data_IF_882398561540
#
_entry.id   IF_882398561540
#
_cell.length_a   1.000
_cell.length_b   1.000
_cell.length_c   1.000
_cell.angle_alpha   90.00
_cell.angle_beta   90.00
_cell.angle_gamma   90.00
#
_symmetry.space_group_name_H-M   'P 1'
#
loop_
_entity.id
_entity.type
_entity.pdbx_description
1 polymer ?
#
# COMPACT_ATOMS: atom_id res chain seq x y z
N UNK A 1 10.86 -13.40 -8.28
CA UNK A 1 10.03 -14.14 -7.07
C UNK A 1 8.70 -13.18 -7.46
N UNK A 2 7.74 -13.83 -7.58
CA UNK A 2 5.98 -13.57 -7.44
C UNK A 2 5.68 -13.65 -6.24
N UNK A 3 4.66 -12.19 -6.02
CA UNK A 3 4.09 -12.73 -5.03
C UNK A 3 2.36 -12.41 -5.64
N UNK A 4 1.29 -13.70 -5.16
CA UNK A 4 0.24 -13.64 -6.01
C UNK A 4 -0.92 -13.47 -4.89
N UNK A 5 -1.46 -12.94 -5.54
CA UNK A 5 -3.12 -12.22 -4.56
C UNK A 5 -4.13 -13.73 -4.86
N UNK A 6 -4.37 -14.26 -3.24
CA UNK A 6 -5.41 -15.10 -4.18
C UNK A 6 -6.91 -14.95 -3.54
N UNK A 7 -7.97 -15.34 -4.48
CA UNK A 7 -9.33 -15.46 -4.03
C UNK A 7 -9.78 -16.62 -4.18
N UNK A 8 -10.68 -17.10 -3.25
CA UNK A 8 -11.03 -18.52 -3.54
C UNK A 8 -10.18 -19.74 -4.23
N UNK A 9 -8.79 -19.93 -3.78
CA UNK A 9 -7.77 -20.84 -4.80
C UNK A 9 -7.58 -20.69 -5.76
N UNK A 10 -7.71 -18.86 -6.75
CA UNK A 10 -7.39 -18.65 -7.77
C UNK A 10 -6.45 -17.49 -7.88
N UNK A 11 -5.53 -17.42 -8.39
CA UNK A 11 -4.63 -16.33 -8.93
C UNK A 11 -5.56 -15.28 -9.19
N UNK A 12 -5.90 -13.94 -8.55
CA UNK A 12 -6.24 -12.86 -9.40
C UNK A 12 -5.28 -11.74 -9.65
N UNK A 13 -4.47 -11.48 -9.44
CA UNK A 13 -3.23 -10.92 -9.48
C UNK A 13 -1.93 -11.16 -8.94
N UNK A 14 -0.92 -10.04 -9.31
CA UNK A 14 0.62 -10.46 -9.25
C UNK A 14 0.94 -9.34 -9.10
N UNK A 15 2.56 -9.44 -8.08
CA UNK A 15 3.67 -8.51 -8.43
C UNK A 15 5.28 -9.11 -8.36
N UNK A 16 5.63 -8.69 -9.43
CA UNK A 16 7.11 -9.05 -9.46
C UNK A 16 8.19 -8.60 -8.62
N UNK A 17 9.24 -9.29 -7.63
CA UNK A 17 9.87 -9.00 -6.86
C UNK A 17 10.97 -9.88 -7.26
N UNK A 18 12.52 -8.98 -7.54
CA UNK A 18 13.33 -9.72 -7.65
C UNK A 18 14.13 -9.91 -6.58
N UNK A 19 15.02 -11.33 -6.05
CA UNK A 19 14.73 -11.99 -5.05
C UNK A 19 16.36 -11.49 -4.53
N UNK A 20 17.36 -10.73 -5.56
CA UNK A 20 18.46 -9.70 -5.45
C UNK A 20 17.40 -8.49 -4.30
N UNK A 21 16.49 -8.43 -4.27
CA UNK A 21 16.06 -6.85 -3.90
C UNK A 21 15.37 -6.90 -2.39
N UNK A 22 15.30 -8.38 -2.04
CA UNK A 22 14.79 -8.94 -0.92
C UNK A 22 15.29 -10.07 0.35
N UNK A 23 16.53 -9.99 -0.36
CA UNK A 23 17.67 -11.20 0.10
C UNK A 23 18.30 -10.78 1.44
N UNK A 24 18.12 -11.36 2.32
CA UNK A 24 18.51 -11.04 3.30
C UNK A 24 20.31 -11.22 3.79
N UNK A 25 21.37 -10.77 3.94
CA UNK A 25 22.84 -10.53 4.47
C UNK A 25 22.77 -9.82 5.16
N UNK A 26 23.95 -10.16 5.94
CA UNK A 26 24.37 -9.51 7.37
C UNK A 26 25.40 -8.68 7.17
N UNK A 27 25.85 -8.41 5.83
CA UNK A 27 26.69 -7.41 5.57
C UNK A 27 25.93 -6.33 3.92
N UNK A 28 25.39 -5.14 4.90
CA UNK A 28 24.72 -4.60 4.37
C UNK A 28 24.95 -4.40 2.80
N UNK A 29 25.74 -4.31 2.54
CA UNK A 29 26.28 -4.35 0.75
C UNK A 29 25.68 -5.56 0.32
N UNK A 30 25.26 -6.62 -0.05
CA UNK A 30 24.85 -7.79 -0.26
C UNK A 30 23.45 -7.92 0.23
N UNK A 31 22.88 -7.01 1.11
CA UNK A 31 21.49 -6.88 1.48
C UNK A 31 20.58 -6.32 0.25
N UNK A 32 19.88 -7.15 0.42
CA UNK A 32 18.67 -6.73 -0.37
C UNK A 32 17.80 -5.35 0.02
N UNK A 33 17.71 -4.01 -0.97
CA UNK A 33 17.68 -3.14 -1.36
C UNK A 33 16.17 -2.86 -0.36
N UNK A 34 14.90 -4.14 -0.39
CA UNK A 34 13.71 -4.08 -0.04
C UNK A 34 13.42 -4.95 1.39
N UNK A 35 14.59 -5.73 1.69
CA UNK A 35 14.35 -6.68 2.93
C UNK A 35 14.42 -6.17 4.01
N UNK A 36 13.26 -6.69 4.65
CA UNK A 36 12.77 -6.24 5.87
C UNK A 36 12.49 -4.48 5.70
N UNK A 37 12.00 -4.31 5.29
CA UNK A 37 11.11 -2.88 5.00
C UNK A 37 10.02 -3.01 4.09
N UNK A 38 8.89 -1.76 4.82
CA UNK A 38 7.91 -1.86 4.86
C UNK A 38 7.68 -0.84 3.32
N UNK A 39 7.21 -1.87 2.24
CA UNK A 39 6.96 -1.05 1.20
C UNK A 39 5.00 -1.27 0.68
N UNK A 40 4.65 0.43 -0.36
CA UNK A 40 3.43 -0.36 -1.16
C UNK A 40 3.58 -0.70 -2.31
N UNK A 41 2.82 -1.99 -2.61
CA UNK A 41 3.15 -2.52 -3.63
C UNK A 41 1.84 -2.29 -4.28
N UNK A 42 1.44 -2.56 -5.82
CA UNK A 42 0.55 -2.52 -6.33
C UNK A 42 0.16 -3.96 -7.16
N UNK A 43 -0.63 -4.48 -7.19
CA UNK A 43 -0.96 -5.71 -7.46
C UNK A 43 -1.51 -5.31 -8.81
N UNK A 44 -1.04 -6.15 -10.08
CA UNK A 44 -1.86 -6.14 -10.98
C UNK A 44 -1.88 -7.22 -11.44
N UNK A 45 -3.18 -7.08 -12.75
CA UNK A 45 -4.34 -8.59 -13.01
C UNK A 45 -3.08 -9.59 -13.68
N UNK A 46 -3.57 -10.36 -13.37
CA UNK A 46 -1.97 -11.08 -14.28
C UNK A 46 -2.27 -11.73 -15.69
N UNK A 47 -3.67 -11.85 -16.24
CA UNK A 47 -4.24 -11.66 -17.22
C UNK A 47 -4.00 -10.81 -18.60
N UNK A 48 -3.96 -9.60 -17.89
CA UNK A 48 -3.72 -7.86 -18.62
C UNK A 48 -3.34 -7.38 -17.30
N UNK A 49 -1.81 -7.42 -17.53
CA UNK A 49 -0.98 -6.11 -16.34
C UNK A 49 -1.08 -4.56 -16.14
N UNK A 50 -2.38 -4.35 -17.09
CA UNK A 50 -2.72 -2.87 -17.10
C UNK A 50 -3.71 -2.62 -16.08
N UNK A 51 -4.21 -3.47 -15.47
CA UNK A 51 -5.15 -2.92 -14.50
C UNK A 51 -4.54 -3.23 -13.16
N UNK A 52 -4.84 -2.48 -12.49
CA UNK A 52 -4.25 -1.98 -11.17
C UNK A 52 -5.67 -2.86 -10.31
N UNK A 53 -5.18 -4.07 -9.43
CA UNK A 53 -6.10 -4.62 -9.20
C UNK A 53 -6.08 -4.31 -7.34
N UNK A 54 -4.91 -4.26 -6.57
CA UNK A 54 -4.86 -4.00 -5.69
C UNK A 54 -3.53 -3.09 -4.90
N UNK A 55 -3.98 -2.20 -4.00
CA UNK A 55 -2.98 -1.50 -3.53
C UNK A 55 -2.42 -2.06 -1.70
N UNK A 56 -1.28 -2.68 -1.45
CA UNK A 56 -0.90 -3.36 -0.61
C UNK A 56 0.25 -2.84 -0.09
N UNK A 57 0.39 -2.89 1.50
CA UNK A 57 1.59 -2.30 2.12
C UNK A 57 2.20 -3.77 3.18
N UNK A 58 3.26 -4.08 2.36
CA UNK A 58 4.06 -5.12 2.30
C UNK A 58 5.57 -5.05 3.00
N UNK A 59 6.04 -6.34 3.93
CA UNK A 59 7.34 -5.97 4.44
C UNK A 59 7.80 -7.84 3.90
N UNK A 60 8.83 -7.63 2.96
CA UNK A 60 9.13 -9.55 2.63
C UNK A 60 10.73 -9.35 3.41
N UNK A 61 10.97 -10.87 3.39
CA UNK A 61 12.11 -11.31 4.30
C UNK A 61 12.94 -12.13 3.09
N UNK A 62 13.82 -12.58 2.41
CA UNK A 62 14.31 -13.87 1.73
C UNK A 62 15.45 -13.70 2.70
N UNK A 63 15.45 -15.10 3.19
CA UNK A 63 16.87 -15.65 4.09
C UNK A 63 17.10 -16.65 3.84
N UNK A 64 18.23 -17.20 4.28
CA UNK A 64 18.58 -18.93 3.92
C UNK A 64 18.41 -18.99 5.86
N UNK A 65 17.91 -20.57 5.70
CA UNK A 65 17.88 -20.97 7.08
C UNK A 65 18.91 -20.81 8.35
N UNK A 66 19.93 -20.87 7.74
CA UNK A 66 21.27 -19.98 8.70
C UNK A 66 21.40 -18.54 9.53
N UNK A 67 20.16 -17.59 8.53
CA UNK A 67 19.68 -16.76 9.25
C UNK A 67 18.59 -16.18 9.82
N UNK A 68 17.48 -17.13 10.19
CA UNK A 68 16.35 -17.48 10.31
C UNK A 68 16.08 -16.16 11.81
N UNK A 69 16.95 -16.58 12.70
CA UNK A 69 17.05 -15.98 13.92
C UNK A 69 16.73 -14.73 13.70
N UNK A 70 17.94 -13.91 12.82
CA UNK A 70 17.96 -12.47 12.54
C UNK A 70 17.19 -11.88 11.68
N UNK A 71 16.53 -13.15 10.82
CA UNK A 71 15.05 -12.27 10.16
C UNK A 71 13.56 -12.12 10.81
N UNK A 72 13.45 -13.12 12.02
CA UNK A 72 11.97 -13.09 12.97
C UNK A 72 12.57 -11.97 13.50
N UNK A 73 13.61 -11.10 14.20
CA UNK A 73 13.86 -9.61 14.56
C UNK A 73 13.30 -8.63 14.10
N UNK A 74 13.23 -9.31 12.76
CA UNK A 74 13.00 -7.75 11.51
C UNK A 74 11.04 -7.80 11.19
N UNK A 75 10.92 -8.83 12.35
CA UNK A 75 9.38 -8.65 12.09
C UNK A 75 9.07 -7.69 12.73
N UNK A 76 7.73 -6.77 12.06
CA UNK A 76 7.11 -5.73 12.73
C UNK A 76 6.82 -5.95 13.68
N UNK A 77 7.49 -5.23 14.82
CA UNK A 77 6.47 -5.01 16.77
C UNK A 77 5.28 -4.86 16.79
N UNK A 78 4.70 -5.16 17.84
CA UNK A 78 3.15 -5.06 18.23
C UNK A 78 2.04 -5.62 17.48
N UNK A 79 2.84 -6.55 16.77
CA UNK A 79 2.26 -8.02 16.47
C UNK A 79 2.42 -9.24 17.32
N UNK A 80 1.43 -10.28 17.30
CA UNK A 80 1.02 -11.52 18.37
C UNK A 80 1.55 -12.43 16.91
N UNK A 81 2.71 -12.97 16.78
CA UNK A 81 2.94 -14.09 15.73
C UNK A 81 2.50 -15.60 16.39
N UNK A 82 2.02 -16.21 14.97
CA UNK A 82 1.76 -17.50 15.76
C UNK A 82 2.52 -18.71 15.75
N UNK A 83 4.20 -18.33 16.44
CA UNK A 83 5.09 -19.24 16.11
C UNK A 83 5.40 -19.77 17.19
N UNK A 84 5.33 -20.78 17.40
CA UNK A 84 6.42 -21.54 18.36
C UNK A 84 7.99 -21.42 18.06
N UNK A 85 8.90 -21.69 19.10
CA UNK A 85 10.49 -21.35 19.27
C UNK A 85 11.15 -21.85 17.85
N UNK A 86 10.72 -22.82 17.38
CA UNK A 86 11.25 -23.44 16.16
C UNK A 86 10.49 -23.21 14.65
N UNK A 87 9.30 -22.44 14.38
CA UNK A 87 8.71 -22.21 13.38
C UNK A 87 8.66 -21.06 12.85
N UNK A 88 8.05 -20.57 11.59
CA UNK A 88 7.96 -19.50 10.68
C UNK A 88 6.57 -19.05 11.07
N UNK A 89 6.51 -17.40 11.70
CA UNK A 89 4.87 -17.35 12.28
C UNK A 89 3.61 -17.54 10.92
N UNK A 90 2.72 -18.51 10.31
CA UNK A 90 2.03 -18.53 9.70
C UNK A 90 1.28 -17.02 9.32
N UNK A 91 0.52 -16.72 10.69
CA UNK A 91 0.04 -15.58 10.28
C UNK A 91 0.60 -14.58 11.49
N UNK A 92 -0.16 -13.58 11.95
CA UNK A 92 0.17 -12.21 12.65
C UNK A 92 -1.16 -11.79 13.49
N UNK A 93 -1.42 -11.08 14.07
CA UNK A 93 -2.70 -10.72 14.63
C UNK A 93 -1.75 -9.24 15.46
N UNK A 94 -2.49 -8.30 14.92
CA UNK A 94 -2.44 -6.76 15.73
C UNK A 94 -2.93 -6.61 17.06
N UNK A 95 -2.09 -6.24 18.10
CA UNK A 95 -2.42 -6.00 19.81
C UNK A 95 -3.14 -5.09 20.35
N UNK A 96 -3.07 -4.25 19.43
CA UNK A 96 -4.26 -2.90 19.75
C UNK A 96 -4.75 -2.49 18.62
N UNK A 97 -5.95 -2.30 18.62
CA UNK A 97 -6.78 -1.78 17.49
C UNK A 97 -7.12 -0.25 17.80
N UNK A 98 -6.65 0.85 17.32
CA UNK A 98 -6.78 2.03 17.29
C UNK A 98 -7.87 2.89 16.75
N UNK A 99 -8.97 3.46 16.68
CA UNK A 99 -9.89 4.04 15.84
C UNK A 99 -9.35 5.20 15.69
N UNK A 100 -9.16 5.99 15.03
CA UNK A 100 -9.05 7.38 14.69
C UNK A 100 -10.07 8.14 13.72
N UNK A 101 -10.78 9.07 14.30
CA UNK A 101 -11.42 9.68 13.18
C UNK A 101 -11.16 11.07 12.67
N UNK A 102 -11.41 11.33 11.50
CA UNK A 102 -10.28 12.60 10.59
C UNK A 102 -11.66 13.16 10.23
N UNK A 103 -11.46 14.67 10.74
CA UNK A 103 -12.37 15.29 10.38
C UNK A 103 -11.91 16.71 9.11
N UNK A 104 -11.94 16.17 7.90
CA UNK A 104 -11.88 17.31 7.02
C UNK A 104 -12.58 18.35 6.76
N UNK A 105 -12.77 19.48 7.02
CA UNK A 105 -13.32 20.79 7.13
C UNK A 105 -13.07 21.73 5.57
N UNK A 106 -13.84 21.21 4.49
CA UNK A 106 -13.22 21.68 3.38
C UNK A 106 -14.49 23.23 2.72
N UNK A 107 -14.18 24.68 3.11
CA UNK A 107 -14.95 25.82 3.13
C UNK A 107 -14.93 26.21 1.85
N UNK A 108 -14.28 26.45 1.03
CA UNK A 108 -13.79 26.58 -0.19
C UNK A 108 -12.25 26.76 -0.74
N UNK A 109 -12.18 26.70 -2.52
CA UNK A 109 -11.12 26.51 -2.87
C UNK A 109 -11.40 27.14 -4.35
N UNK A 110 -9.96 27.94 -4.37
CA UNK A 110 -10.14 27.94 -6.30
C UNK A 110 -9.07 27.34 -7.22
N UNK A 111 -9.48 27.13 -8.17
CA UNK A 111 -8.95 26.50 -9.14
C UNK A 111 -8.97 26.85 -10.51
N UNK A 112 -7.57 27.11 -11.07
CA UNK A 112 -7.19 27.87 -11.99
C UNK A 112 -7.86 26.89 -13.47
N UNK A 113 -8.09 27.73 -14.01
CA UNK A 113 -9.38 27.73 -15.41
C UNK A 113 -8.68 26.31 -16.10
N UNK A 114 -9.96 25.49 -16.72
CA UNK A 114 -9.72 24.39 -17.38
C UNK A 114 -8.82 24.78 -18.78
N UNK A 115 -8.29 23.49 -18.88
CA UNK A 115 -7.43 23.71 -20.15
C UNK A 115 -8.25 22.56 -21.67
N UNK A 116 -9.38 23.13 -21.24
CA UNK A 116 -10.37 22.49 -22.23
C UNK A 116 -11.03 23.89 -23.19
N UNK A 117 -11.44 23.64 -23.95
CA UNK A 117 -12.15 24.62 -25.20
C UNK A 117 -13.06 25.54 -24.24
N UNK A 118 -13.63 25.25 -23.56
CA UNK A 118 -15.41 25.70 -22.41
C UNK A 118 -14.62 26.26 -21.83
N UNK A 119 -13.41 26.50 -21.05
CA UNK A 119 -12.76 27.09 -19.95
C UNK A 119 -13.63 26.79 -18.98
N UNK A 120 -14.35 25.57 -18.41
CA UNK A 120 -15.13 24.48 -17.45
C UNK A 120 -14.35 23.82 -16.95
N UNK A 121 -14.27 23.72 -15.43
CA UNK A 121 -14.05 22.91 -14.97
C UNK A 121 -15.15 22.22 -13.80
N UNK A 122 -14.93 20.89 -14.22
CA UNK A 122 -15.73 20.05 -12.71
C UNK A 122 -15.28 19.87 -11.76
N UNK A 123 -15.05 20.63 -10.97
CA UNK A 123 -13.54 20.52 -9.56
C UNK A 123 -14.30 19.55 -8.54
N UNK A 124 -13.96 18.62 -7.71
CA UNK A 124 -14.51 17.98 -7.02
C UNK A 124 -12.30 17.70 -6.22
N UNK A 125 -12.77 17.53 -4.88
CA UNK A 125 -11.73 17.41 -3.57
C UNK A 125 -11.99 16.00 -3.13
N UNK A 126 -10.91 14.74 -3.65
CA UNK A 126 -10.39 14.05 -3.01
C UNK A 126 -9.82 13.91 -1.55
N UNK A 127 -10.32 13.77 -0.67
CA UNK A 127 -9.86 13.19 0.66
C UNK A 127 -9.11 12.16 1.22
N UNK A 128 -7.85 11.98 0.86
CA UNK A 128 -7.21 10.55 1.30
C UNK A 128 -7.00 10.50 2.79
N UNK A 129 -6.74 9.27 3.48
CA UNK A 129 -6.61 9.35 4.95
C UNK A 129 -5.97 7.79 5.38
N UNK A 130 -4.94 7.48 4.91
CA UNK A 130 -4.19 6.06 5.46
C UNK A 130 -4.51 5.20 3.71
N UNK A 131 -5.24 4.12 3.79
CA UNK A 131 -5.93 3.75 2.95
C UNK A 131 -7.47 4.14 2.75
N UNK A 132 -7.89 4.98 3.78
CA UNK A 132 -9.87 5.19 3.03
C UNK A 132 -9.64 6.86 2.54
N UNK A 133 -10.66 7.21 1.62
CA UNK A 133 -10.95 8.28 0.68
C UNK A 133 -12.25 8.38 0.83
N UNK A 134 -12.68 9.59 0.63
CA UNK A 134 -13.52 10.25 0.49
C UNK A 134 -13.79 11.65 -0.73
N UNK A 135 -14.92 11.40 -1.53
CA UNK A 135 -14.81 12.79 -2.36
C UNK A 135 -15.88 14.01 -1.84
N UNK A 136 -15.89 14.66 -3.03
CA UNK A 136 -16.77 15.87 -2.75
C UNK A 136 -17.68 15.78 -3.44
N UNK A 137 -18.90 16.33 -3.38
CA UNK A 137 -19.95 16.37 -4.57
C UNK A 137 -18.80 17.02 -5.51
N UNK A 138 -19.64 16.97 -6.87
CA UNK A 138 -18.75 17.52 -8.19
C UNK A 138 -19.81 18.51 -7.93
N UNK A 139 -19.04 20.06 -7.53
CA UNK A 139 -20.14 21.14 -7.64
C UNK A 139 -20.37 21.71 -9.42
N UNK A 140 -21.02 21.91 -9.99
CA UNK A 140 -21.97 21.95 -10.96
C UNK A 140 -21.05 23.64 -11.27
N UNK A 141 -21.08 24.08 -12.24
CA UNK A 141 -20.36 25.04 -12.77
C UNK A 141 -21.12 26.50 -12.73
N UNK A 142 -20.95 27.41 -10.82
CA UNK A 142 -21.63 27.89 -10.75
C UNK A 142 -20.32 29.31 -10.97
N UNK A 143 -20.79 30.38 -12.04
CA UNK A 143 -20.36 31.24 -12.21
C UNK A 143 -20.36 32.50 -10.86
N UNK A 144 -19.21 32.15 -10.03
CA UNK A 144 -18.82 33.34 -9.05
C UNK A 144 -18.19 34.36 -9.75
N UNK A 145 -18.86 35.05 -10.82
CA UNK A 145 -18.40 36.37 -10.81
C UNK A 145 -18.67 36.64 -9.74
N UNK A 146 -17.68 37.82 -9.39
CA UNK A 146 -17.64 38.78 -8.39
C UNK A 146 -18.29 39.60 -8.28
N UNK A 147 -18.74 40.14 -7.18
CA UNK A 147 -19.21 41.42 -6.25
C UNK A 147 -18.10 41.39 -5.74
#
# INVERSE_FOLDING_TARGET
MFLWLMYNNRKVAFFRVPARDIIYSSVEEEKGLWCGLKRTICFTEYDHPTTLVCKMEVLVILFLDKHKAEAIEQLPKGFIFSADLDSLPLYCIAQEKTNFTIRAHIFQGRITSGFDKTGLADPFVRIIAGDQFRDTYVSHPNLNLNR
#
